data_IF_857261887262
#
_entry.id   IF_857261887262
#
_cell.length_a   1.000
_cell.length_b   1.000
_cell.length_c   1.000
_cell.angle_alpha   90.00
_cell.angle_beta   90.00
_cell.angle_gamma   90.00
#
_symmetry.space_group_name_H-M   'P 1'
#
loop_
_entity.id
_entity.type
_entity.pdbx_description
1 polymer ?
#
# COMPACT_ATOMS: atom_id res chain seq x y z
N UNK A 1 -2.53 1.22 -9.39
CA UNK A 1 -2.29 -0.72 -9.41
C UNK A 1 -0.56 -1.24 -9.82
N UNK A 2 -0.39 -0.87 -11.20
CA UNK A 2 0.32 -1.40 -11.56
C UNK A 2 2.21 -1.66 -11.18
N UNK A 3 2.11 0.16 -10.54
CA UNK A 3 3.25 0.20 -9.68
C UNK A 3 3.85 -0.98 -8.79
N UNK A 4 2.25 -0.84 -7.95
CA UNK A 4 2.58 -1.90 -6.54
C UNK A 4 2.71 -3.31 -7.01
N UNK A 5 2.18 -3.55 -7.63
CA UNK A 5 2.32 -5.28 -8.64
C UNK A 5 3.79 -5.27 -9.19
N UNK A 6 4.71 -4.49 -9.94
CA UNK A 6 5.99 -4.74 -9.89
C UNK A 6 6.77 -4.52 -8.33
N UNK A 7 6.23 -3.64 -7.87
CA UNK A 7 7.43 -3.40 -6.69
C UNK A 7 7.12 -4.60 -5.59
N UNK A 8 6.18 -5.45 -5.62
CA UNK A 8 5.89 -6.24 -4.97
C UNK A 8 6.40 -7.54 -5.15
N UNK A 9 6.71 -7.56 -6.78
CA UNK A 9 7.21 -8.75 -7.60
C UNK A 9 8.77 -9.01 -7.38
N UNK A 10 9.13 -7.74 -7.62
CA UNK A 10 10.83 -6.97 -7.18
C UNK A 10 11.12 -7.07 -5.52
N UNK A 11 10.25 -6.79 -4.84
CA UNK A 11 10.78 -7.29 -3.11
C UNK A 11 10.58 -8.83 -2.89
N UNK A 12 9.50 -9.52 -3.78
CA UNK A 12 9.40 -11.11 -3.00
C UNK A 12 10.61 -11.36 -4.00
N UNK A 13 10.50 -11.36 -5.51
CA UNK A 13 12.54 -11.48 -5.58
C UNK A 13 13.44 -11.23 -5.01
N UNK A 14 13.62 -10.12 -4.56
CA UNK A 14 14.70 -9.99 -3.24
C UNK A 14 14.78 -10.92 -2.53
N UNK A 15 13.84 -11.06 -1.63
CA UNK A 15 13.75 -11.57 -0.17
C UNK A 15 14.25 -13.40 -0.76
N UNK A 16 13.60 -14.10 -1.87
CA UNK A 16 13.89 -15.20 -2.21
C UNK A 16 15.19 -15.13 -3.01
N UNK A 17 16.11 -14.39 -2.87
CA UNK A 17 17.85 -14.36 -3.56
C UNK A 17 18.38 -14.03 -2.24
N UNK A 18 17.99 -13.27 -1.50
CA UNK A 18 19.07 -12.44 0.06
C UNK A 18 18.14 -12.83 1.60
N UNK A 19 16.75 -13.61 1.50
CA UNK A 19 16.15 -14.20 2.36
C UNK A 19 16.04 -12.48 3.77
N UNK A 20 16.06 -11.21 3.33
CA UNK A 20 15.87 -10.29 4.19
C UNK A 20 14.65 -10.36 4.60
N UNK A 21 14.47 -9.77 5.74
CA UNK A 21 12.88 -9.89 6.30
C UNK A 21 12.48 -8.83 5.69
N UNK A 22 12.68 -7.57 5.55
CA UNK A 22 12.91 -6.43 5.22
C UNK A 22 11.98 -6.18 3.86
N UNK A 23 12.51 -7.05 2.71
CA UNK A 23 12.21 -7.32 1.45
C UNK A 23 10.78 -7.90 1.57
N UNK A 24 10.65 -9.08 2.69
CA UNK A 24 9.31 -9.43 2.63
C UNK A 24 8.08 -8.80 3.19
N UNK A 25 8.37 -7.67 3.96
CA UNK A 25 7.78 -6.45 4.96
C UNK A 25 7.02 -6.07 3.63
N UNK A 26 8.04 -5.10 2.82
CA UNK A 26 7.67 -4.45 1.63
C UNK A 26 6.75 -5.08 0.68
N UNK A 27 7.38 -6.16 0.64
CA UNK A 27 5.82 -6.73 -0.33
C UNK A 27 5.09 -6.82 0.03
N UNK A 28 4.73 -7.69 1.39
CA UNK A 28 3.58 -8.09 2.32
C UNK A 28 3.01 -6.49 2.16
N UNK A 29 3.72 -5.64 3.05
CA UNK A 29 2.69 -4.00 2.83
C UNK A 29 2.18 -3.56 1.50
N UNK A 30 2.83 -3.91 0.34
CA UNK A 30 2.42 -3.19 -0.72
C UNK A 30 1.01 -4.47 -0.97
N UNK A 31 1.19 -5.54 -0.88
CA UNK A 31 0.16 -6.38 -1.56
C UNK A 31 -1.25 -5.81 -0.42
N UNK A 32 -0.72 -6.22 0.54
CA UNK A 32 -2.17 -5.22 1.79
C UNK A 32 -2.63 -4.45 1.55
N UNK A 33 -1.90 -3.54 1.05
CA UNK A 33 -2.34 -2.31 0.48
C UNK A 33 -3.52 -2.60 -0.63
N UNK A 34 -2.56 -3.27 -1.71
CA UNK A 34 -4.04 -3.21 -2.54
C UNK A 34 -5.01 -4.03 -2.74
N UNK A 35 -5.05 -4.82 -1.57
CA UNK A 35 -6.63 -5.60 -1.29
C UNK A 35 -7.47 -4.90 -0.45
N UNK A 36 -6.70 -4.23 0.12
CA UNK A 36 -7.79 -3.26 1.21
C UNK A 36 -7.81 -1.77 0.46
N UNK A 37 -7.40 -1.36 -0.06
CA UNK A 37 -7.72 -0.13 -0.85
C UNK A 37 -8.17 -0.17 -2.58
N UNK A 38 -7.91 -1.44 -3.18
CA UNK A 38 -7.92 -1.40 -4.45
C UNK A 38 -8.87 -2.75 -4.95
N UNK A 39 -9.13 -3.80 -4.40
CA UNK A 39 -9.98 -4.43 -4.60
C UNK A 39 -11.27 -4.28 -4.95
N UNK A 40 -11.72 -4.59 -5.90
CA UNK A 40 -13.18 -4.08 -6.40
C UNK A 40 -13.85 -4.86 -5.72
N UNK A 41 -15.46 -4.55 -5.67
CA UNK A 41 -16.45 -5.63 -5.13
C UNK A 41 -17.07 -6.74 -5.27
N UNK A 42 -16.78 -5.91 -6.88
CA UNK A 42 -17.16 -7.15 -8.28
C UNK A 42 -15.98 -8.22 -8.70
N UNK A 43 -14.84 -8.04 -7.95
CA UNK A 43 -13.99 -8.92 -8.06
C UNK A 43 -12.86 -7.77 -9.39
N UNK A 44 -11.25 -8.49 -9.09
CA UNK A 44 -10.85 -7.63 -9.81
C UNK A 44 -10.02 -6.57 -8.81
N UNK A 45 -9.20 -5.89 -9.70
CA UNK A 45 -8.69 -4.49 -8.91
C UNK A 45 -8.43 -3.09 -9.90
N UNK A 46 -9.46 -2.10 -9.32
CA UNK A 46 -8.86 -0.59 -9.58
C UNK A 46 -7.35 -0.39 -10.49
N UNK A 47 -7.47 0.72 -10.99
CA UNK A 47 -6.08 1.60 -11.44
C UNK A 47 -5.63 1.69 -10.48
N UNK A 48 -6.32 2.38 -9.37
CA UNK A 48 -5.53 3.84 -8.27
C UNK A 48 -6.27 4.21 -7.60
N UNK A 49 -5.50 5.23 -7.04
CA UNK A 49 -6.09 6.29 -5.92
C UNK A 49 -6.22 8.03 -6.69
N UNK A 50 -6.98 8.62 -6.90
CA UNK A 50 -5.70 10.35 -6.92
C UNK A 50 -5.02 10.63 -5.54
N UNK A 51 -3.73 10.98 -6.01
CA UNK A 51 -3.20 11.74 -5.33
C UNK A 51 -4.03 13.25 -4.88
N UNK A 52 -4.67 14.00 -5.39
CA UNK A 52 -5.76 15.07 -5.63
C UNK A 52 -6.68 14.72 -4.55
N UNK A 53 -7.03 15.70 -3.05
CA UNK A 53 -7.99 15.33 -2.19
C UNK A 53 -8.36 16.73 -1.89
N UNK A 54 -9.51 17.11 -1.66
CA UNK A 54 -10.05 17.95 -1.27
C UNK A 54 -9.54 19.62 -2.00
N UNK A 55 -8.62 19.74 -3.12
CA UNK A 55 -8.30 20.34 -3.93
C UNK A 55 -6.95 21.14 -3.71
N UNK A 56 -6.36 20.13 -2.96
CA UNK A 56 -4.93 20.10 -2.76
C UNK A 56 -4.24 18.85 -2.58
N UNK A 57 -3.64 18.89 -3.48
CA UNK A 57 -2.55 17.67 -3.76
C UNK A 57 -1.64 17.03 -2.98
N UNK A 58 -1.79 16.04 -2.61
CA UNK A 58 -1.04 14.60 -1.52
C UNK A 58 -1.51 14.63 -0.19
N UNK A 59 -2.79 16.18 0.06
CA UNK A 59 -3.64 16.76 1.36
C UNK A 59 -4.00 15.37 2.08
N UNK A 60 -4.08 14.32 1.78
CA UNK A 60 -4.38 13.29 2.39
C UNK A 60 -3.64 12.10 3.10
N UNK A 61 -2.18 12.58 2.71
CA UNK A 61 -0.96 11.98 3.07
C UNK A 61 -0.25 12.74 3.73
N UNK A 62 -0.68 13.70 4.29
CA UNK A 62 0.01 14.96 5.06
C UNK A 62 -0.37 15.41 6.31
N UNK A 63 0.67 14.81 7.57
CA UNK A 63 0.25 14.82 8.55
C UNK A 63 1.67 16.51 9.04
N UNK A 64 0.65 17.01 10.70
CA UNK A 64 1.79 17.77 11.17
C UNK A 64 2.03 16.83 12.66
N UNK A 65 3.18 17.56 13.17
CA UNK A 65 3.36 16.96 14.46
C UNK A 65 2.02 17.16 15.41
N UNK A 66 1.29 18.77 15.13
CA UNK A 66 0.50 18.35 16.46
C UNK A 66 -0.67 17.24 16.35
N UNK A 67 -1.26 16.96 14.68
CA UNK A 67 -2.16 16.08 14.51
C UNK A 67 -1.61 14.53 14.60
N UNK A 68 -0.44 14.52 14.88
CA UNK A 68 0.12 13.40 15.34
C UNK A 68 0.32 13.18 16.91
N UNK A 69 0.78 13.60 17.51
CA UNK A 69 0.28 13.68 19.37
C UNK A 69 -1.13 14.14 19.11
N UNK A 70 -2.24 14.61 18.85
CA UNK A 70 -3.60 14.16 19.05
C UNK A 70 -3.64 12.75 18.89
N UNK A 71 -3.89 12.37 17.88
CA UNK A 71 -3.94 10.93 17.55
C UNK A 71 -2.94 9.81 18.60
N UNK A 72 -1.81 10.08 18.69
CA UNK A 72 -0.73 9.12 19.71
C UNK A 72 -0.44 9.18 21.18
N UNK A 73 -0.92 10.77 21.58
CA UNK A 73 -1.01 10.85 22.84
C UNK A 73 0.97 11.30 22.83
N UNK A 74 1.67 10.38 23.67
CA UNK A 74 3.05 11.01 24.33
C UNK A 74 4.03 10.35 23.66
N UNK A 75 3.42 8.94 22.37
CA UNK A 75 4.43 8.25 21.79
C UNK A 75 4.55 9.16 20.42
N UNK A 76 3.39 10.42 19.90
CA UNK A 76 3.57 10.80 19.18
C UNK A 76 4.85 11.49 18.63
N UNK A 77 5.58 11.89 20.01
CA UNK A 77 6.58 13.20 19.50
C UNK A 77 7.69 12.30 18.68
N UNK A 78 7.93 11.02 19.76
CA UNK A 78 9.13 9.74 19.22
C UNK A 78 8.94 9.38 17.71
N UNK A 79 7.28 9.07 17.33
CA UNK A 79 6.87 8.95 16.07
C UNK A 79 7.06 9.83 14.71
N UNK A 80 7.18 11.33 15.59
CA UNK A 80 7.57 12.56 14.41
C UNK A 80 9.00 12.15 13.77
N UNK A 81 9.87 11.67 15.03
CA UNK A 81 11.27 11.91 15.00
C UNK A 81 11.53 10.53 14.15
N UNK A 82 10.96 9.34 14.46
CA UNK A 82 11.03 8.36 13.29
C UNK A 82 10.46 8.22 12.16
N UNK A 83 9.25 8.99 11.54
CA UNK A 83 9.17 9.25 10.54
C UNK A 83 9.18 10.66 9.67
N UNK A 84 9.97 11.20 10.12
CA UNK A 84 10.49 12.71 9.65
C UNK A 84 9.24 13.62 9.62
N UNK A 85 8.50 13.99 10.95
CA UNK A 85 7.71 14.55 10.95
C UNK A 85 7.93 15.83 11.86
N UNK A 86 8.07 16.88 10.57
CA UNK A 86 8.55 18.50 11.61
C UNK A 86 7.32 19.22 11.36
N UNK A 87 7.72 20.50 11.89
CA UNK A 87 6.83 21.57 12.23
C UNK A 87 6.99 22.45 10.89
N UNK A 88 8.53 22.30 10.25
CA UNK A 88 8.61 23.05 8.73
C UNK A 88 7.99 22.29 7.97
N UNK A 89 7.91 20.83 7.98
CA UNK A 89 7.30 19.76 6.71
C UNK A 89 8.58 19.78 5.67
N UNK A 90 8.21 18.56 5.00
CA UNK A 90 8.99 18.46 3.99
C UNK A 90 7.46 18.93 2.45
N UNK A 91 6.70 19.09 2.66
CA UNK A 91 6.08 19.33 1.55
C UNK A 91 4.38 19.89 1.80
N UNK A 92 4.66 21.51 1.04
CA UNK A 92 3.93 22.84 1.31
C UNK A 92 3.48 23.02 3.24
N UNK A 93 4.69 23.02 4.37
CA UNK A 93 4.47 23.08 5.04
C UNK A 93 3.93 22.55 5.70
N UNK A 94 3.53 20.89 5.80
CA UNK A 94 3.39 19.62 6.26
C UNK A 94 4.10 18.62 6.04
N UNK A 95 4.14 17.59 6.69
CA UNK A 95 5.25 16.26 6.29
C UNK A 95 4.23 14.77 5.82
N UNK A 96 4.87 14.69 4.52
CA UNK A 96 4.42 13.65 3.91
C UNK A 96 5.79 12.40 4.65
N UNK A 97 5.24 11.60 5.29
CA UNK A 97 5.32 10.64 6.59
C UNK A 97 7.02 9.94 5.74
N UNK A 98 8.19 9.64 6.48
CA UNK A 98 8.86 8.76 5.20
C UNK A 98 9.95 8.45 6.63
N UNK A 99 10.80 7.11 5.80
CA UNK A 99 12.08 6.64 6.72
C UNK A 99 13.43 7.06 6.56
N UNK A 100 13.14 8.14 5.60
CA UNK A 100 14.77 8.15 4.46
C UNK A 100 15.72 8.76 5.65
N UNK A 101 15.45 9.46 6.23
CA UNK A 101 16.55 10.02 7.65
C UNK A 101 16.35 9.27 8.86
N UNK A 102 15.90 7.50 8.67
CA UNK A 102 15.69 6.77 9.82
C UNK A 102 16.76 5.86 9.30
N UNK A 103 18.01 5.93 9.86
CA UNK A 103 19.06 4.67 9.55
C UNK A 103 18.46 3.61 10.36
N UNK A 104 17.92 3.49 11.38
CA UNK A 104 17.39 2.29 12.10
C UNK A 104 15.91 1.91 11.55
N UNK A 105 15.13 2.30 10.33
CA UNK A 105 14.12 2.30 10.11
C UNK A 105 13.94 0.38 9.68
N UNK A 106 14.71 -0.19 9.73
CA UNK A 106 14.43 -1.91 9.58
C UNK A 106 13.79 -2.19 10.36
N UNK A 107 13.97 -1.75 11.94
CA UNK A 107 13.85 -2.34 13.51
C UNK A 107 13.21 -1.07 13.88
N UNK A 108 12.14 -0.77 13.50
CA UNK A 108 11.22 0.48 14.55
C UNK A 108 10.88 -0.49 15.40
N UNK A 109 10.43 0.25 16.93
CA UNK A 109 10.11 -0.21 18.07
C UNK A 109 8.78 -0.65 17.71
N UNK A 110 8.48 -1.99 18.86
CA UNK A 110 7.38 -2.63 19.02
C UNK A 110 6.23 -1.51 18.99
N UNK A 111 5.02 -2.16 18.92
CA UNK A 111 3.63 -1.55 18.82
C UNK A 111 3.33 -0.04 17.40
N UNK A 112 4.67 -0.18 16.63
CA UNK A 112 4.31 0.99 15.40
C UNK A 112 3.56 0.69 14.43
N UNK A 113 3.13 -0.75 14.03
CA UNK A 113 2.44 -1.09 13.45
C UNK A 113 0.78 -0.33 13.62
N UNK A 114 0.69 -0.57 15.21
CA UNK A 114 -0.57 0.00 15.75
C UNK A 114 -0.73 1.58 15.72
N UNK A 115 0.37 2.27 15.84
CA UNK A 115 0.07 3.94 15.30
C UNK A 115 0.22 3.89 14.14
N UNK A 116 0.83 3.28 12.95
CA UNK A 116 0.44 3.50 11.50
C UNK A 116 -1.23 3.57 11.40
N UNK A 117 -1.85 2.16 12.18
CA UNK A 117 -2.93 2.06 12.07
C UNK A 117 -4.10 3.07 12.22
N UNK A 118 -3.91 3.32 13.71
CA UNK A 118 -4.56 4.78 14.06
C UNK A 118 -4.19 5.73 13.06
N UNK A 119 -3.13 6.20 12.96
CA UNK A 119 -3.28 7.46 11.74
C UNK A 119 -3.43 7.09 10.69
N UNK A 120 -3.73 6.03 10.00
CA UNK A 120 -4.54 5.74 9.39
C UNK A 120 -5.94 6.10 9.09
N UNK A 121 -6.85 5.45 10.42
CA UNK A 121 -8.09 5.64 10.76
C UNK A 121 -7.90 6.96 10.79
N UNK A 122 -7.30 7.77 11.53
CA UNK A 122 -7.70 9.29 11.72
C UNK A 122 -7.40 10.24 10.16
N UNK A 123 -6.58 9.61 9.53
CA UNK A 123 -6.53 10.09 7.71
C UNK A 123 -7.99 9.63 7.22
N UNK A 124 -8.95 8.28 7.02
CA UNK A 124 -9.54 8.37 6.17
C UNK A 124 -11.11 8.79 6.92
N UNK A 125 -11.20 9.32 7.84
CA UNK A 125 -12.38 9.95 8.86
C UNK A 125 -12.04 11.29 8.44
N UNK A 126 -10.64 11.94 8.09
CA UNK A 126 -10.43 13.38 7.69
C UNK A 126 -10.26 13.43 6.91
N UNK A 127 -10.69 12.84 5.28
CA UNK A 127 -10.55 12.93 3.93
C UNK A 127 -10.66 11.76 3.10
N UNK A 128 -11.53 11.58 1.70
CA UNK A 128 -11.11 10.57 1.00
C UNK A 128 -10.68 10.79 -0.06
N UNK A 129 -10.17 9.53 -0.29
CA UNK A 129 -9.84 9.72 -2.01
C UNK A 129 -10.66 9.13 -2.95
N UNK A 130 -10.52 9.73 -4.09
CA UNK A 130 -11.17 9.19 -5.18
C UNK A 130 -10.15 7.98 -5.96
N UNK A 131 -10.83 7.06 -6.27
CA UNK A 131 -10.71 6.48 -6.50
C UNK A 131 -10.86 5.90 -8.39
N UNK A 132 -10.27 5.72 -8.87
CA UNK A 132 -9.84 5.72 -10.40
C UNK A 132 -10.70 3.87 -10.61
N UNK A 133 -11.75 3.79 -10.79
CA UNK A 133 -12.52 2.65 -10.58
C UNK A 133 -12.53 1.59 -11.88
N UNK A 134 -11.62 2.10 -13.15
CA UNK A 134 -11.68 1.36 -14.31
C UNK A 134 -10.82 -0.10 -14.00
N UNK A 135 -10.79 -0.88 -14.39
CA UNK A 135 -10.55 -2.25 -14.21
C UNK A 135 -9.41 -2.79 -15.59
N UNK A 136 -8.41 -2.54 -15.69
CA UNK A 136 -7.29 -3.01 -16.68
C UNK A 136 -6.67 -4.19 -16.38
N UNK A 137 -7.18 -5.17 -17.49
CA UNK A 137 -6.33 -6.41 -17.83
C UNK A 137 -5.31 -6.60 -17.55
N UNK A 138 -4.21 -5.97 -18.35
CA UNK A 138 -2.88 -5.76 -18.37
C UNK A 138 -2.11 -5.95 -16.88
N UNK A 139 -2.67 -4.52 -15.93
CA UNK A 139 -2.93 -4.34 -14.81
C UNK A 139 -3.19 -5.31 -13.50
N UNK A 140 -4.27 -5.89 -13.52
CA UNK A 140 -4.82 -6.99 -13.41
C UNK A 140 -3.72 -8.72 -13.72
N UNK A 141 -3.13 -8.78 -14.29
CA UNK A 141 -3.08 -9.48 -15.09
C UNK A 141 -1.07 -9.70 -13.96
N UNK A 142 -0.41 -8.03 -14.18
CA UNK A 142 0.41 -8.23 -13.57
C UNK A 142 -0.14 -8.72 -11.95
N UNK A 143 -0.58 -7.88 -11.65
CA UNK A 143 -1.38 -8.04 -9.85
C UNK A 143 -1.66 -9.63 -9.67
N UNK A 144 -2.10 -10.44 -10.53
CA UNK A 144 -2.49 -11.96 -10.58
C UNK A 144 -0.67 -12.43 -10.77
N UNK A 145 0.20 -11.95 -10.99
CA UNK A 145 1.27 -12.97 -10.73
C UNK A 145 2.23 -12.37 -9.48
N UNK A 146 1.80 -10.90 -9.41
CA UNK A 146 2.72 -10.39 -7.75
C UNK A 146 1.79 -11.20 -7.13
N UNK A 147 0.83 -11.90 -6.52
CA UNK A 147 -0.25 -12.53 -5.60
C UNK A 147 0.37 -13.62 -5.85
N UNK A 148 0.70 -14.37 -7.02
CA UNK A 148 1.36 -16.29 -7.15
C UNK A 148 2.41 -15.87 -6.69
N UNK A 149 3.01 -15.24 -7.22
CA UNK A 149 4.73 -14.98 -6.58
C UNK A 149 4.93 -15.06 -5.20
N UNK A 150 4.22 -14.13 -4.30
CA UNK A 150 4.23 -13.70 -2.98
C UNK A 150 3.91 -15.34 -2.27
N UNK A 151 2.84 -15.89 -2.74
CA UNK A 151 1.72 -17.19 -2.07
C UNK A 151 2.43 -18.33 -2.19
N UNK A 152 3.68 -18.58 -3.08
CA UNK A 152 4.56 -20.02 -3.37
C UNK A 152 5.96 -19.07 -2.42
N UNK A 153 6.14 -17.87 -2.10
CA UNK A 153 7.59 -17.28 -1.82
C UNK A 153 7.26 -17.20 -0.41
N UNK A 154 6.21 -16.91 0.21
CA UNK A 154 6.58 -16.48 1.37
C UNK A 154 5.54 -17.90 2.36
N UNK A 155 5.35 -18.93 1.38
CA UNK A 155 3.49 -20.20 1.95
C UNK A 155 2.79 -19.26 2.53
N UNK A 156 2.35 -18.31 1.65
CA UNK A 156 0.96 -17.88 2.30
C UNK A 156 -0.17 -17.92 1.81
N UNK A 157 -1.13 -18.97 2.03
CA UNK A 157 -2.17 -19.65 1.74
C UNK A 157 -3.60 -17.91 0.70
N UNK A 158 -3.31 -17.17 1.69
CA UNK A 158 -4.23 -15.69 1.52
C UNK A 158 -4.15 -15.50 0.35
N UNK A 159 -2.54 -15.14 -0.04
CA UNK A 159 -2.15 -14.54 -1.46
C UNK A 159 -2.82 -15.51 -2.31
N UNK A 160 -2.50 -17.06 -2.29
CA UNK A 160 -3.17 -17.87 -3.47
C UNK A 160 -4.39 -17.64 -3.73
N UNK A 161 -5.85 -17.47 -2.51
CA UNK A 161 -6.65 -17.43 -2.67
C UNK A 161 -7.33 -16.15 -3.43
N UNK A 162 -6.56 -14.89 -3.03
CA UNK A 162 -6.84 -13.76 -3.62
C UNK A 162 -6.44 -13.76 -5.09
N UNK A 163 -5.38 -14.47 -5.84
CA UNK A 163 -4.42 -14.81 -6.87
C UNK A 163 -5.45 -16.10 -7.91
N UNK A 164 -6.29 -16.91 -7.27
CA UNK A 164 -7.52 -17.92 -7.63
C UNK A 164 -8.82 -16.78 -8.02
N UNK A 165 -8.94 -16.51 -7.07
CA UNK A 165 -10.11 -15.02 -7.10
C UNK A 165 -10.13 -14.34 -7.88
N UNK A 166 -8.27 -13.54 -8.57
CA UNK A 166 -8.53 -13.05 -9.55
C UNK A 166 -8.24 -13.44 -11.00
N UNK A 167 -8.00 -14.58 -10.76
CA UNK A 167 -7.57 -15.41 -11.92
C UNK A 167 -9.23 -15.94 -12.78
N UNK A 168 -10.05 -16.56 -11.84
CA UNK A 168 -11.53 -16.34 -12.07
C UNK A 168 -12.42 -15.36 -12.47
N UNK A 169 -11.93 -13.98 -12.38
CA UNK A 169 -12.59 -13.01 -12.18
C UNK A 169 -12.14 -12.47 -13.85
N UNK A 170 -10.98 -12.57 -14.05
CA UNK A 170 -10.23 -12.43 -15.43
C UNK A 170 -10.98 -13.21 -16.68
N UNK A 171 -10.51 -14.42 -16.04
CA UNK A 171 -11.37 -15.25 -17.05
C UNK A 171 -13.24 -14.87 -17.35
N UNK A 172 -13.86 -14.90 -16.25
CA UNK A 172 -15.59 -14.47 -16.73
C UNK A 172 -15.54 -13.36 -17.15
N UNK A 173 -14.83 -12.53 -16.96
CA UNK A 173 -15.26 -11.31 -17.49
C UNK A 173 -14.71 -9.73 -17.89
N UNK A 174 -13.02 -10.57 -18.15
CA UNK A 174 -12.17 -9.55 -18.95
C UNK A 174 -11.94 -10.26 -20.17
N UNK A 175 -12.43 -10.88 -21.02
CA UNK A 175 -12.58 -11.54 -22.09
C UNK A 175 -13.26 -12.16 -22.83
N UNK A 176 -13.06 -11.66 -24.36
CA UNK A 176 -14.16 -12.24 -25.53
C UNK A 176 -13.81 -12.94 -26.08
N UNK A 177 -14.55 -14.01 -26.27
CA UNK A 177 -14.08 -15.21 -26.99
C UNK A 177 -13.10 -15.95 -26.25
N UNK A 178 -11.57 -15.99 -27.16
CA UNK A 178 -10.77 -17.02 -26.60
C UNK A 178 -9.49 -15.20 -26.09
N UNK A 179 -10.12 -14.45 -26.72
CA UNK A 179 -9.12 -13.12 -26.50
C UNK A 179 -9.66 -12.10 -25.01
N UNK A 180 -8.51 -11.93 -24.11
CA UNK A 180 -8.69 -10.66 -23.45
C UNK A 180 -8.65 -9.31 -23.95
N UNK A 181 -9.63 -8.78 -23.00
CA UNK A 181 -9.91 -7.18 -23.24
C UNK A 181 -9.20 -6.16 -22.68
N UNK A 182 -8.84 -5.32 -23.51
CA UNK A 182 -7.61 -3.90 -22.97
C UNK A 182 -8.29 -3.62 -21.51
#
# INVERSE_FOLDING_TARGET
LYDNALLALAYTEAWQDGHMALWRTVAEDTLDYCLRELKAPGGGFFCGQDADSGGDEGAYYLFTPDEVKQVLGDEGGHFCECYDITPEGNFRGKSIPNLLLNTRWAFLPEGYDGFCERLRIYREERMTLCTDTKILTAWNGLMLMALSRAARAFSDRRYLMEAEELARFMAASLHEGVALMA
#
